data_IF_581073173209
#
_entry.id   IF_581073173209
#
_cell.length_a   1.000
_cell.length_b   1.000
_cell.length_c   1.000
_cell.angle_alpha   90.00
_cell.angle_beta   90.00
_cell.angle_gamma   90.00
#
_symmetry.space_group_name_H-M   'P 1'
#
loop_
_entity.id
_entity.type
_entity.pdbx_description
1 polymer ?
#
# COMPACT_ATOMS: atom_id res chain seq x y z
N UNK A 1 6.72 -1.92 -6.29
CA UNK A 1 4.95 -1.28 -6.71
C UNK A 1 3.93 -2.35 -6.09
N UNK A 2 4.23 -3.49 -6.18
CA UNK A 2 3.21 -4.67 -6.41
C UNK A 2 3.25 -4.22 -4.47
N UNK A 3 4.42 -4.79 -3.64
CA UNK A 3 4.03 -5.15 -1.97
C UNK A 3 3.46 -3.75 -1.61
N UNK A 4 3.62 -2.75 -1.70
CA UNK A 4 3.25 -1.41 -1.65
C UNK A 4 1.11 -1.43 -1.94
N UNK A 5 0.86 -1.78 -3.10
CA UNK A 5 -0.63 -2.29 -3.77
C UNK A 5 -0.94 -3.22 -2.26
N UNK A 6 -0.49 -4.16 -1.94
CA UNK A 6 -0.66 -5.58 -1.99
C UNK A 6 -1.24 -5.00 -0.19
N UNK A 7 -0.14 -3.85 0.43
CA UNK A 7 -0.61 -3.88 1.78
C UNK A 7 -1.90 -2.58 1.66
N UNK A 8 -1.84 -1.45 1.23
CA UNK A 8 -2.76 -0.70 1.07
C UNK A 8 -4.14 -1.05 0.90
N UNK A 9 -4.37 -2.16 -0.34
CA UNK A 9 -5.18 -3.27 -0.45
C UNK A 9 -5.99 -3.57 0.55
N UNK A 10 -5.08 -4.17 1.28
CA UNK A 10 -5.27 -5.05 2.31
C UNK A 10 -6.06 -4.25 3.21
N UNK A 11 -4.93 -3.20 4.01
CA UNK A 11 -5.56 -2.25 4.74
C UNK A 11 -6.98 -1.62 4.59
N UNK A 12 -7.05 -1.40 3.78
CA UNK A 12 -7.95 -0.90 3.46
C UNK A 12 -9.11 -1.35 2.66
N UNK A 13 -9.47 -3.29 2.22
CA UNK A 13 -10.44 -3.72 2.15
C UNK A 13 -10.97 -4.09 4.05
N UNK A 14 -9.86 -4.13 4.76
CA UNK A 14 -10.01 -4.84 6.10
C UNK A 14 -11.09 -3.81 6.69
N UNK A 15 -11.30 -2.48 6.17
CA UNK A 15 -12.46 -1.68 6.68
C UNK A 15 -13.39 -1.90 6.09
N UNK A 16 -13.94 -2.53 5.45
CA UNK A 16 -15.05 -2.84 4.93
C UNK A 16 -15.76 -4.15 4.78
N UNK A 17 -15.98 -4.91 6.14
CA UNK A 17 -16.39 -6.37 6.47
C UNK A 17 -17.77 -5.81 5.61
N UNK A 18 -18.31 -6.98 4.33
CA UNK A 18 -19.05 -7.79 3.88
C UNK A 18 -18.98 -6.96 2.16
N UNK A 19 -17.88 -5.83 2.22
CA UNK A 19 -17.65 -5.73 0.37
C UNK A 19 -17.18 -6.37 0.15
N UNK A 20 -17.99 -7.21 -1.01
CA UNK A 20 -16.74 -8.17 -2.06
C UNK A 20 -16.83 -7.48 -3.10
N UNK A 21 -14.98 -7.94 -3.30
CA UNK A 21 -14.45 -7.56 -4.42
C UNK A 21 -13.67 -6.18 -4.18
N UNK A 22 -13.76 -5.69 -2.84
CA UNK A 22 -13.65 -4.23 -2.21
C UNK A 22 -11.74 -3.97 -3.11
N UNK A 23 -11.48 -3.21 -3.62
CA UNK A 23 -10.50 -3.27 -4.42
C UNK A 23 -10.61 -1.02 -4.39
N UNK A 24 -9.29 -0.44 -3.81
CA UNK A 24 -8.92 0.42 -3.70
C UNK A 24 -8.25 1.09 -5.48
N UNK A 25 -8.78 2.55 -6.07
CA UNK A 25 -8.02 3.03 -6.89
C UNK A 25 -6.40 3.34 -6.60
N UNK A 26 -5.47 2.89 -7.11
CA UNK A 26 -3.88 3.38 -6.80
C UNK A 26 -3.51 3.94 -8.07
N UNK A 27 -2.57 4.61 -7.83
CA UNK A 27 -1.22 5.36 -8.96
C UNK A 27 -0.34 5.13 -7.78
N UNK A 28 0.93 4.64 -8.48
CA UNK A 28 2.39 4.27 -7.88
C UNK A 28 3.29 4.72 -8.33
N UNK A 29 4.14 5.96 -8.37
CA UNK A 29 5.15 5.59 -8.96
C UNK A 29 6.34 5.96 -8.04
N UNK A 30 7.70 5.37 -8.41
CA UNK A 30 8.95 4.92 -7.79
C UNK A 30 9.85 6.10 -8.25
N UNK A 31 10.35 6.10 -7.25
CA UNK A 31 11.57 7.61 -7.46
C UNK A 31 12.78 6.90 -6.62
N UNK A 32 13.88 7.31 -7.08
CA UNK A 32 15.33 7.03 -6.51
C UNK A 32 16.15 7.86 -5.58
N UNK A 33 15.91 9.33 -5.84
CA UNK A 33 16.55 10.38 -5.62
C UNK A 33 15.69 10.76 -4.49
N UNK A 34 16.16 11.38 -3.61
CA UNK A 34 15.65 13.14 -2.56
C UNK A 34 15.61 14.06 -3.16
N UNK A 35 15.14 15.32 -2.27
CA UNK A 35 15.41 16.57 -2.43
C UNK A 35 16.50 17.34 -3.07
N UNK A 36 17.44 16.43 -2.73
CA UNK A 36 19.10 17.02 -2.83
C UNK A 36 20.00 15.98 -3.70
N UNK A 37 19.46 14.94 -4.44
CA UNK A 37 20.13 14.20 -4.79
C UNK A 37 20.71 13.22 -4.42
N UNK A 38 20.74 12.96 -3.05
CA UNK A 38 20.82 12.26 -2.53
C UNK A 38 19.84 10.95 -3.19
N UNK A 39 21.02 9.10 -2.57
CA UNK A 39 20.46 8.05 -2.91
C UNK A 39 18.94 8.50 -1.81
N UNK A 40 18.06 8.03 -2.23
CA UNK A 40 16.46 7.85 -0.97
C UNK A 40 15.22 6.98 -1.98
N UNK A 41 16.14 5.56 -2.16
CA UNK A 41 14.72 4.96 -2.51
C UNK A 41 13.53 4.95 -2.59
N UNK A 42 12.15 5.82 -2.72
CA UNK A 42 11.08 5.49 -2.07
C UNK A 42 9.60 5.77 -3.38
N UNK A 43 8.75 5.61 -2.65
CA UNK A 43 7.01 5.57 -3.69
C UNK A 43 6.33 6.42 -3.31
N UNK A 44 6.05 6.91 -4.17
CA UNK A 44 4.35 7.87 -4.12
C UNK A 44 3.40 7.12 -4.48
N UNK A 45 2.42 6.89 -3.55
CA UNK A 45 1.46 6.32 -3.80
C UNK A 45 -0.29 7.19 -3.35
N UNK A 46 -0.87 7.66 -4.48
CA UNK A 46 -1.97 8.16 -4.66
C UNK A 46 -2.89 7.33 -4.44
N UNK A 47 -4.12 7.13 -3.92
CA UNK A 47 -4.73 5.98 -3.31
C UNK A 47 -6.21 6.77 -3.10
N UNK A 48 -7.31 5.78 -3.41
CA UNK A 48 -8.74 6.35 -2.87
C UNK A 48 -8.81 6.48 -1.85
N UNK A 49 -9.83 7.20 -1.00
CA UNK A 49 -9.87 6.79 0.35
C UNK A 49 -11.70 6.04 0.62
N UNK A 50 -11.23 4.89 -0.28
CA UNK A 50 -12.17 3.88 -0.17
C UNK A 50 -12.10 3.32 -0.84
N UNK A 51 -12.96 2.15 -1.45
CA UNK A 51 -13.04 1.26 -2.27
C UNK A 51 -13.63 1.39 -3.44
N UNK A 52 -14.02 0.28 -4.63
CA UNK A 52 -14.93 0.16 -5.38
C UNK A 52 -15.02 -1.59 -5.38
N UNK A 53 -17.04 -1.39 -4.97
CA UNK A 53 -17.47 -2.86 -5.36
C UNK A 53 -17.56 -3.16 -6.41
N UNK A 54 -18.04 -4.76 -6.57
CA UNK A 54 -18.48 -5.51 -7.28
C UNK A 54 -19.25 -4.77 -8.33
N UNK A 55 -20.43 -4.36 -7.99
CA UNK A 55 -21.67 -3.42 -8.50
C UNK A 55 -20.85 -2.03 -8.91
N UNK A 56 -19.65 -1.65 -8.41
CA UNK A 56 -19.44 -0.19 -9.32
C UNK A 56 -19.34 0.73 -8.14
N UNK A 57 -19.85 0.59 -7.10
CA UNK A 57 -20.10 1.72 -6.14
C UNK A 57 -19.32 1.82 -5.55
N UNK A 58 -18.59 3.16 -4.95
CA UNK A 58 -17.65 3.41 -4.25
C UNK A 58 -17.96 3.61 -2.57
N UNK A 59 -18.04 2.76 -1.57
CA UNK A 59 -18.04 2.78 -0.08
C UNK A 59 -16.62 3.55 0.19
N UNK A 60 -16.94 5.05 0.72
CA UNK A 60 -15.73 6.03 0.71
C UNK A 60 -15.30 5.63 2.84
N UNK A 61 -14.36 5.45 2.62
CA UNK A 61 -13.67 6.18 4.36
C UNK A 61 -14.38 6.91 4.81
N UNK A 62 -14.93 6.56 6.35
CA UNK A 62 -15.21 8.39 6.96
C UNK A 62 -13.78 9.45 6.93
N UNK A 63 -14.59 10.65 7.00
CA UNK A 63 -14.15 11.68 7.00
C UNK A 63 -12.58 11.44 8.23
N UNK A 64 -11.91 11.89 7.53
CA UNK A 64 -10.38 12.42 8.92
C UNK A 64 -9.73 10.51 9.37
N UNK A 65 -10.63 9.76 9.12
CA UNK A 65 -9.78 8.44 8.86
C UNK A 65 -8.29 7.96 9.21
N UNK A 66 -7.84 7.97 10.10
CA UNK A 66 -6.25 7.97 10.66
C UNK A 66 -5.85 6.53 9.74
N UNK A 67 -4.49 6.57 8.75
CA UNK A 67 -3.75 6.14 7.86
C UNK A 67 -2.41 5.85 8.68
N UNK A 68 -2.07 6.17 10.15
CA UNK A 68 -1.15 5.65 10.80
C UNK A 68 -0.24 4.61 10.94
N UNK A 69 -1.67 2.75 10.88
CA UNK A 69 -1.42 1.61 10.74
C UNK A 69 -0.63 1.28 9.78
N UNK A 70 -1.08 1.61 8.68
CA UNK A 70 -0.62 1.60 7.39
C UNK A 70 0.66 1.69 6.96
N UNK A 71 1.49 2.38 7.42
CA UNK A 71 2.73 2.98 6.82
C UNK A 71 3.59 1.81 8.17
N UNK A 72 3.04 1.16 9.05
CA UNK A 72 3.80 0.14 9.79
C UNK A 72 3.42 -1.08 9.16
N UNK A 73 2.67 -1.32 8.57
CA UNK A 73 2.32 -2.73 7.84
C UNK A 73 2.98 -2.39 6.66
N UNK A 74 3.61 -1.08 6.13
CA UNK A 74 4.29 -1.36 4.77
C UNK A 74 6.12 -1.51 5.22
N UNK A 75 6.49 -0.98 6.35
CA UNK A 75 7.79 -1.25 6.97
C UNK A 75 7.47 -2.67 7.09
N UNK A 76 6.80 -3.62 7.91
CA UNK A 76 6.47 -4.87 8.05
C UNK A 76 7.11 -5.74 6.57
N UNK A 77 5.96 -5.32 5.35
CA UNK A 77 5.83 -6.07 4.25
C UNK A 77 7.66 -5.74 3.44
N UNK A 78 8.21 -4.63 3.54
CA UNK A 78 9.75 -4.23 3.13
C UNK A 78 10.17 -5.28 3.63
N UNK A 79 10.69 -5.43 5.12
CA UNK A 79 11.31 -6.38 5.96
C UNK A 79 11.32 -7.39 5.57
N UNK A 80 10.29 -7.72 5.19
CA UNK A 80 9.79 -9.49 5.13
C UNK A 80 10.60 -9.35 3.55
N UNK A 81 10.58 -8.97 2.60
CA UNK A 81 11.09 -9.09 1.30
C UNK A 81 12.61 -8.79 1.24
N UNK A 82 13.07 -8.57 2.05
CA UNK A 82 14.70 -7.74 2.11
C UNK A 82 15.46 -9.28 2.98
N UNK A 83 14.72 -9.93 3.89
CA UNK A 83 15.06 -10.90 4.31
C UNK A 83 14.56 -12.10 3.86
N UNK A 84 13.72 -12.43 2.97
CA UNK A 84 13.66 -12.99 2.35
C UNK A 84 14.41 -13.33 0.89
N UNK A 85 14.44 -11.94 0.39
CA UNK A 85 16.03 -12.21 -0.94
C UNK A 85 17.08 -12.45 -0.17
N UNK A 86 17.78 -11.99 1.04
CA UNK A 86 18.95 -12.14 1.58
C UNK A 86 19.04 -14.21 1.83
N UNK A 87 18.45 -14.73 1.92
CA UNK A 87 17.85 -15.78 2.12
C UNK A 87 18.28 -16.89 0.63
N UNK A 88 17.23 -16.41 -0.36
CA UNK A 88 17.51 -16.75 -1.69
C UNK A 88 18.78 -16.31 -2.09
N UNK A 89 19.43 -14.88 -1.83
CA UNK A 89 20.96 -14.87 -2.45
C UNK A 89 21.83 -15.78 -1.53
N UNK A 90 21.71 -16.42 -0.13
CA UNK A 90 22.59 -17.12 0.45
C UNK A 90 22.77 -18.57 0.44
N UNK A 91 22.08 -19.16 -0.61
CA UNK A 91 21.91 -20.65 -0.65
C UNK A 91 21.90 -21.14 -1.97
#
# INVERSE_FOLDING_TARGET
MRRAYDVTRRFLTAQFPGVTRAVPYFVGAVETWGSVVNLHPHAHALCSEGVVDREGKFPALPAGFGRRPLGEFFRHAVLVVLVEREWDLGA
#
